data_IF_985104388363
#
_entry.id   IF_985104388363
#
_cell.length_a   1.000
_cell.length_b   1.000
_cell.length_c   1.000
_cell.angle_alpha   90.00
_cell.angle_beta   90.00
_cell.angle_gamma   90.00
#
_symmetry.space_group_name_H-M   'P 1'
#
loop_
_entity.id
_entity.type
_entity.pdbx_description
1 polymer ?
#
# COMPACT_ATOMS: atom_id res chain seq x y z
N UNK A 1 -37.18 -9.16 2.46
CA UNK A 1 -36.47 -9.49 2.38
C UNK A 1 -35.23 -9.58 2.57
N UNK A 2 -35.71 -9.27 2.38
CA UNK A 2 -35.11 -9.58 2.27
C UNK A 2 -33.82 -9.32 2.12
N UNK A 3 -34.38 -9.08 2.61
CA UNK A 3 -33.45 -9.57 2.56
C UNK A 3 -33.02 -8.91 2.18
N UNK A 4 -32.90 -8.28 1.91
CA UNK A 4 -32.48 -8.21 1.98
C UNK A 4 -31.58 -8.33 1.81
N UNK A 5 -31.59 -8.58 1.60
CA UNK A 5 -30.84 -8.98 1.52
C UNK A 5 -29.95 -8.78 1.00
N UNK A 6 -30.00 -7.73 1.06
CA UNK A 6 -29.63 -7.74 1.06
C UNK A 6 -28.75 -8.36 1.38
N UNK A 7 -28.78 -8.47 1.13
CA UNK A 7 -27.81 -8.16 1.82
C UNK A 7 -27.24 -9.40 2.10
N UNK A 8 -27.53 -9.99 1.81
CA UNK A 8 -27.20 -10.63 1.78
C UNK A 8 -26.01 -11.01 1.73
N UNK A 9 -25.61 -11.34 1.26
CA UNK A 9 -24.22 -11.23 0.39
C UNK A 9 -23.39 -10.56 1.76
N UNK A 10 -23.65 -9.41 2.40
CA UNK A 10 -23.11 -8.74 3.15
C UNK A 10 -22.41 -9.34 4.10
N UNK A 11 -22.42 -10.87 4.37
CA UNK A 11 -21.85 -11.90 4.76
C UNK A 11 -20.36 -12.24 4.46
N UNK A 12 -20.53 -11.93 3.09
CA UNK A 12 -19.20 -12.27 1.92
C UNK A 12 -18.31 -10.81 2.03
N UNK A 13 -18.95 -10.16 2.58
CA UNK A 13 -18.35 -8.70 2.24
C UNK A 13 -16.88 -8.66 3.33
N UNK A 14 -15.94 -8.18 3.06
CA UNK A 14 -15.03 -7.76 4.09
C UNK A 14 -15.02 -6.11 4.53
N UNK A 15 -15.05 -6.41 5.84
CA UNK A 15 -15.25 -4.50 6.11
C UNK A 15 -13.67 -3.57 5.28
N UNK A 16 -14.04 -2.77 4.90
CA UNK A 16 -12.75 -1.95 3.97
C UNK A 16 -11.75 -1.66 5.43
N UNK A 17 -10.74 -1.98 5.36
CA UNK A 17 -9.77 -1.52 5.99
C UNK A 17 -9.17 -0.15 5.74
N UNK A 18 -9.48 0.41 6.80
CA UNK A 18 -8.70 1.78 6.41
C UNK A 18 -7.15 2.06 6.23
N UNK A 19 -6.63 2.93 5.48
CA UNK A 19 -5.30 3.06 5.38
C UNK A 19 -4.43 3.95 6.39
N UNK A 20 -3.22 3.76 6.80
CA UNK A 20 -2.72 4.35 7.47
C UNK A 20 -1.48 5.28 6.91
N UNK A 21 -1.32 6.22 6.79
CA UNK A 21 -0.38 6.41 6.30
C UNK A 21 0.94 6.83 6.98
N UNK A 22 2.39 6.42 6.77
CA UNK A 22 3.33 6.80 7.42
C UNK A 22 4.09 7.79 7.05
N UNK A 23 4.70 8.58 7.62
CA UNK A 23 5.59 9.77 7.26
C UNK A 23 4.53 10.74 6.86
N UNK A 24 5.11 11.17 5.60
CA UNK A 24 4.99 11.80 4.62
C UNK A 24 4.23 11.26 3.36
N UNK A 25 3.39 9.92 3.34
CA UNK A 25 3.07 9.49 2.54
C UNK A 25 1.89 10.26 1.87
N UNK A 26 1.21 10.16 3.05
CA UNK A 26 -0.56 11.33 2.43
C UNK A 26 -0.07 12.39 1.79
N UNK A 27 0.95 13.37 2.10
CA UNK A 27 1.27 14.53 1.29
C UNK A 27 1.74 13.72 0.06
N UNK A 28 3.00 13.24 0.02
CA UNK A 28 3.13 13.00 -1.27
C UNK A 28 2.27 12.12 -2.24
N UNK A 29 1.65 11.10 -1.63
CA UNK A 29 0.32 10.83 -2.95
C UNK A 29 -0.48 12.05 -3.29
N UNK A 30 -0.58 13.36 -1.87
CA UNK A 30 -1.76 14.48 -2.78
C UNK A 30 -0.91 14.70 -3.66
N UNK A 31 0.70 15.20 -3.77
CA UNK A 31 1.51 15.92 -4.57
C UNK A 31 1.71 15.36 -5.91
N UNK A 32 1.18 13.87 -6.86
CA UNK A 32 1.60 13.34 -7.54
C UNK A 32 0.68 14.11 -8.86
N UNK A 33 0.85 13.98 -9.88
CA UNK A 33 0.34 14.27 -11.14
C UNK A 33 -0.88 13.62 -10.97
N UNK A 34 -2.09 14.28 -11.73
CA UNK A 34 -3.38 14.43 -11.37
C UNK A 34 -3.42 12.56 -11.49
N UNK A 35 -3.20 12.18 -12.96
CA UNK A 35 -3.41 10.96 -13.64
C UNK A 35 -2.86 9.87 -12.90
N UNK A 36 -1.60 10.29 -11.96
CA UNK A 36 -0.66 9.28 -11.59
C UNK A 36 -1.24 9.19 -10.22
N UNK A 37 -2.07 10.00 -9.54
CA UNK A 37 -2.72 9.94 -8.49
C UNK A 37 -4.11 9.83 -8.27
N UNK A 38 -4.76 9.36 -9.28
CA UNK A 38 -5.86 9.05 -9.55
C UNK A 38 -5.74 7.06 -9.90
N UNK A 39 -4.44 6.66 -10.27
CA UNK A 39 -4.61 5.12 -10.71
C UNK A 39 -4.05 5.17 -8.91
N UNK A 40 -2.79 5.74 -8.44
CA UNK A 40 -2.52 5.31 -6.86
C UNK A 40 -3.96 5.01 -5.67
N UNK A 41 -4.91 5.78 -5.96
CA UNK A 41 -6.11 5.96 -5.34
C UNK A 41 -6.94 4.53 -5.36
N UNK A 42 -7.00 4.85 -6.81
CA UNK A 42 -7.86 3.38 -7.51
C UNK A 42 -6.90 1.73 -6.63
N UNK A 43 -5.79 2.16 -6.46
CA UNK A 43 -5.19 0.50 -6.29
C UNK A 43 -5.29 0.46 -4.83
N UNK A 44 -4.48 1.93 -4.38
CA UNK A 44 -4.88 1.85 -2.58
C UNK A 44 -6.78 1.36 -2.51
N UNK A 45 -7.66 1.47 -2.68
CA UNK A 45 -8.72 1.16 -2.03
C UNK A 45 -9.06 -0.12 -3.04
N UNK A 46 -8.43 -0.74 -3.79
CA UNK A 46 -8.43 -2.21 -4.23
C UNK A 46 -7.77 -2.85 -3.06
N UNK A 47 -6.38 -2.45 -2.49
CA UNK A 47 -5.82 -3.00 -1.49
C UNK A 47 -6.79 -3.13 0.12
N UNK A 48 -7.85 -1.91 0.02
CA UNK A 48 -8.73 -2.01 1.74
C UNK A 48 -9.37 -2.71 1.35
N UNK A 49 -10.08 -3.58 -0.22
CA UNK A 49 -10.89 -4.53 -0.35
C UNK A 49 -10.54 -5.72 -0.54
N UNK A 50 -9.38 -5.98 -0.33
CA UNK A 50 -8.47 -7.53 -0.14
C UNK A 50 -8.51 -7.59 -1.68
N UNK A 51 -8.47 -6.91 -2.73
CA UNK A 51 -8.66 -7.40 -4.18
C UNK A 51 -7.48 -6.90 -4.68
N UNK A 52 -6.70 -7.75 -5.97
CA UNK A 52 -5.33 -7.26 -5.95
C UNK A 52 -5.76 -6.55 -7.45
N UNK A 53 -4.96 -5.50 -8.38
CA UNK A 53 -4.82 -5.11 -9.31
C UNK A 53 -3.68 -5.69 -10.69
N UNK A 54 -3.75 -5.55 -11.33
CA UNK A 54 -2.40 -5.63 -12.42
C UNK A 54 -1.40 -5.11 -11.64
N UNK A 55 -1.73 -3.66 -11.38
CA UNK A 55 -0.56 -2.61 -11.15
C UNK A 55 0.19 -3.38 -9.98
N UNK A 56 -0.56 -3.86 -9.06
CA UNK A 56 0.02 -4.42 -7.47
C UNK A 56 1.20 -5.44 -7.45
N UNK A 57 1.92 -5.68 -7.58
CA UNK A 57 2.86 -6.66 -7.26
C UNK A 57 3.68 -6.85 -5.78
N UNK A 58 4.11 -7.98 -5.33
CA UNK A 58 4.29 -8.16 -3.87
C UNK A 58 5.98 -7.51 -3.95
N UNK A 59 6.60 -7.26 -3.18
CA UNK A 59 7.97 -6.92 -3.27
C UNK A 59 8.68 -8.45 -2.69
N UNK A 60 9.24 -8.74 -3.66
CA UNK A 60 10.05 -10.12 -3.12
C UNK A 60 12.04 -9.70 -3.37
N UNK A 61 12.75 -10.47 -2.72
CA UNK A 61 14.24 -10.62 -2.02
C UNK A 61 14.40 -9.54 -1.45
N UNK A 62 13.51 -9.22 -0.53
CA UNK A 62 14.04 -8.12 0.40
C UNK A 62 13.50 -8.47 1.92
N UNK A 63 14.26 -9.14 2.95
CA UNK A 63 14.44 -9.36 3.69
C UNK A 63 13.59 -8.41 4.78
N UNK A 64 12.39 -8.92 5.59
CA UNK A 64 11.40 -8.61 5.85
C UNK A 64 10.51 -7.62 5.42
N UNK A 65 10.56 -7.76 4.12
CA UNK A 65 9.35 -7.10 3.76
C UNK A 65 8.73 -8.17 3.38
N UNK A 66 8.55 -8.80 2.87
CA UNK A 66 7.88 -10.52 2.78
C UNK A 66 7.36 -10.35 3.84
N UNK A 67 7.94 -10.64 5.15
CA UNK A 67 7.12 -10.79 6.30
C UNK A 67 5.51 -10.02 6.51
N UNK A 68 5.91 -8.89 6.20
CA UNK A 68 4.66 -7.78 6.46
C UNK A 68 4.04 -7.55 5.06
N UNK A 69 3.79 -8.44 3.95
CA UNK A 69 3.62 -8.49 3.02
C UNK A 69 3.45 -7.12 2.05
N UNK A 70 4.61 -6.68 1.93
CA UNK A 70 4.64 -5.29 1.33
C UNK A 70 4.44 -5.82 -0.15
N UNK A 71 3.63 -4.61 -0.95
CA UNK A 71 3.07 -4.94 -2.22
C UNK A 71 3.69 -3.53 -2.55
N UNK A 72 3.78 -3.86 -4.04
CA UNK A 72 4.05 -2.81 -4.57
C UNK A 72 2.93 -1.68 -5.69
N UNK A 73 2.85 -1.02 -5.66
CA UNK A 73 2.15 -0.42 -6.65
C UNK A 73 2.89 0.61 -7.95
N UNK A 74 2.38 0.48 -9.19
CA UNK A 74 3.67 1.45 -10.43
C UNK A 74 2.53 1.81 -11.07
N UNK A 75 2.65 2.91 -11.87
CA UNK A 75 2.63 3.19 -12.55
C UNK A 75 3.48 4.56 -13.40
N UNK A 76 3.46 3.78 -14.77
CA UNK A 76 4.44 4.64 -15.43
C UNK A 76 4.10 6.66 -15.97
N UNK A 77 3.99 7.44 -15.94
CA UNK A 77 4.32 8.27 -16.60
C UNK A 77 5.24 9.21 -16.76
N UNK A 78 5.04 9.75 -18.28
CA UNK A 78 5.98 10.58 -18.53
C UNK A 78 7.43 11.06 -17.71
N UNK A 79 7.77 9.09 -18.82
CA UNK A 79 9.46 8.69 -18.28
C UNK A 79 9.53 8.58 -16.88
N UNK A 80 8.50 8.81 -16.01
CA UNK A 80 8.91 8.09 -15.06
C UNK A 80 8.29 6.98 -14.48
N UNK A 81 8.39 6.45 -13.28
CA UNK A 81 7.72 4.97 -12.93
C UNK A 81 7.74 5.48 -11.56
N UNK A 82 6.25 5.79 -11.10
CA UNK A 82 5.76 6.20 -9.56
C UNK A 82 5.90 5.12 -8.95
N UNK A 83 5.75 4.54 -7.69
CA UNK A 83 6.19 3.97 -6.99
C UNK A 83 5.29 4.11 -5.44
N UNK A 84 4.57 3.16 -4.94
CA UNK A 84 3.66 3.23 -3.27
C UNK A 84 3.70 1.78 -2.99
N UNK A 85 4.52 1.81 -1.70
CA UNK A 85 5.05 0.76 -1.41
C UNK A 85 4.05 0.47 -0.18
N UNK A 86 3.16 -0.48 -0.05
CA UNK A 86 1.93 -0.37 1.57
C UNK A 86 2.40 -1.85 2.25
N UNK A 87 1.52 -1.99 2.92
CA UNK A 87 1.91 -3.37 3.72
C UNK A 87 0.68 -3.85 4.33
N UNK A 88 0.23 -4.98 3.93
CA UNK A 88 -1.09 -5.50 3.49
C UNK A 88 -1.27 -6.80 4.82
N UNK A 89 -0.17 -7.17 5.12
CA UNK A 89 -0.51 -8.23 6.12
C UNK A 89 -1.53 -8.29 7.62
N UNK A 90 -1.95 -6.78 7.49
CA UNK A 90 -2.32 -6.86 8.97
C UNK A 90 -3.90 -6.56 8.84
N UNK A 91 -4.88 -7.32 9.82
CA UNK A 91 -5.98 -7.21 9.31
C UNK A 91 -7.21 -5.81 9.35
N UNK A 92 -6.22 -5.01 10.76
CA UNK A 92 -7.00 -4.15 10.79
C UNK A 92 -6.93 -2.24 10.18
N UNK A 93 -5.79 -2.78 9.08
CA UNK A 93 -5.21 -1.20 8.75
C UNK A 93 -4.22 -1.80 7.01
N UNK A 94 -4.28 -0.78 6.16
CA UNK A 94 -3.45 -1.56 5.39
C UNK A 94 -2.28 0.01 5.52
N UNK A 95 -0.81 -0.09 5.33
CA UNK A 95 0.34 0.99 6.40
C UNK A 95 0.64 1.32 4.94
N UNK A 96 0.36 2.57 4.29
CA UNK A 96 1.50 3.07 3.15
C UNK A 96 2.58 3.50 3.32
N UNK A 97 3.25 2.47 3.45
CA UNK A 97 5.11 3.20 3.54
C UNK A 97 5.89 4.14 2.78
N UNK A 98 6.04 4.29 1.93
CA UNK A 98 6.40 4.75 0.86
C UNK A 98 5.93 5.19 -0.59
N UNK A 99 6.16 6.47 -1.04
CA UNK A 99 5.81 6.91 -2.47
C UNK A 99 6.95 7.58 -2.77
N UNK A 100 7.45 6.80 -4.36
CA UNK A 100 8.41 7.91 -4.85
C UNK A 100 8.75 8.06 -6.25
N UNK A 101 9.47 8.19 -6.97
CA UNK A 101 9.12 8.13 -8.44
C UNK A 101 10.77 7.86 -9.16
N UNK A 102 10.94 6.93 -9.90
CA UNK A 102 12.34 6.56 -10.51
C UNK A 102 12.29 6.85 -11.83
N UNK A 103 13.32 7.10 -12.83
CA UNK A 103 13.42 7.00 -14.17
C UNK A 103 12.93 5.52 -14.77
N UNK A 104 12.07 5.76 -15.67
CA UNK A 104 11.65 3.86 -16.45
C UNK A 104 12.71 3.63 -16.60
N UNK A 105 13.66 3.94 -17.71
CA UNK A 105 15.06 3.44 -18.26
C UNK A 105 16.25 2.99 -17.13
N UNK A 106 15.83 3.19 -15.92
CA UNK A 106 16.91 2.41 -15.16
C UNK A 106 16.52 1.18 -13.83
N UNK A 107 15.43 0.92 -14.80
CA UNK A 107 15.27 -0.63 -14.43
C UNK A 107 14.49 -1.07 -13.74
N UNK A 108 14.06 -2.18 -12.57
CA UNK A 108 13.39 -2.37 -11.95
C UNK A 108 13.06 -2.46 -10.74
N UNK A 109 14.74 -2.29 -10.52
CA UNK A 109 15.20 -2.68 -8.85
C UNK A 109 14.75 -1.23 -7.51
N UNK A 110 14.50 -1.30 -6.79
CA UNK A 110 14.08 -0.50 -5.67
C UNK A 110 15.33 -0.16 -5.06
N UNK A 111 16.05 1.21 -5.40
CA UNK A 111 17.33 1.75 -4.47
C UNK A 111 17.28 1.64 -3.00
N UNK A 112 18.40 1.20 -2.63
CA UNK A 112 18.46 0.69 -1.34
C UNK A 112 18.21 2.03 -0.55
N UNK A 113 18.67 3.45 -0.90
CA UNK A 113 17.67 4.55 0.33
C UNK A 113 16.18 4.33 0.23
N UNK A 114 15.49 3.54 -0.57
CA UNK A 114 14.04 3.79 -0.38
C UNK A 114 14.11 2.45 0.43
N UNK A 115 14.38 1.21 0.42
CA UNK A 115 14.44 0.13 0.84
C UNK A 115 14.66 0.48 2.49
N UNK A 116 15.90 1.39 2.55
CA UNK A 116 15.90 1.68 4.17
C UNK A 116 14.91 2.18 4.31
N UNK A 117 14.28 3.37 3.71
CA UNK A 117 12.75 4.31 4.13
C UNK A 117 12.18 3.25 4.21
N UNK A 118 11.62 1.95 3.95
CA UNK A 118 10.28 1.12 3.90
C UNK A 118 10.93 0.07 5.24
N UNK A 119 12.00 0.19 5.18
CA UNK A 119 12.35 -0.75 6.42
C UNK A 119 12.14 0.46 8.32
N UNK A 120 12.68 1.17 7.68
CA UNK A 120 12.24 2.50 8.91
C UNK A 120 11.07 2.66 9.23
N UNK A 121 9.94 2.81 8.60
CA UNK A 121 8.50 2.88 8.82
C UNK A 121 7.62 1.89 8.96
N UNK A 122 8.28 0.28 8.43
CA UNK A 122 7.76 -1.10 9.23
C UNK A 122 7.76 -1.07 10.43
N UNK A 123 9.42 -0.95 10.92
CA UNK A 123 9.86 -0.74 12.53
C UNK A 123 8.61 0.30 13.72
N UNK A 124 8.33 1.76 12.50
CA UNK A 124 7.42 2.62 12.87
C UNK A 124 5.94 1.90 13.13
N UNK A 125 5.96 1.51 12.43
CA UNK A 125 4.62 0.02 12.23
C UNK A 125 3.92 -0.37 13.27
N UNK A 126 5.38 -1.27 13.52
CA UNK A 126 5.08 -2.20 14.72
C UNK A 126 5.15 -1.34 15.98
N UNK A 127 5.72 -0.31 16.51
CA UNK A 127 5.21 0.97 17.66
C UNK A 127 3.96 1.28 17.68
N UNK A 128 3.38 2.01 16.54
CA UNK A 128 1.90 2.09 16.30
C UNK A 128 1.01 1.01 16.86
N UNK A 129 1.66 0.02 16.24
CA UNK A 129 0.60 -1.18 16.40
C UNK A 129 0.55 -1.53 17.97
N UNK A 130 1.16 -1.63 18.69
CA UNK A 130 1.69 -2.03 20.30
C UNK A 130 0.94 -0.70 20.75
N UNK A 131 1.11 0.57 20.54
CA UNK A 131 0.15 1.54 21.17
C UNK A 131 -1.41 1.13 21.26
N UNK A 132 -1.82 1.08 19.68
CA UNK A 132 -2.90 0.45 19.48
C UNK A 132 -3.56 -0.54 20.01
N UNK A 133 -2.68 -1.61 20.35
CA UNK A 133 -3.67 -2.72 21.08
C UNK A 133 -3.52 -3.62 20.48
N UNK A 134 -3.18 -3.23 19.12
CA UNK A 134 -3.27 -4.68 18.05
C UNK A 134 -2.47 -5.53 18.19
N UNK A 135 -2.48 -7.10 17.54
CA UNK A 135 -1.45 -7.89 18.04
C UNK A 135 -0.08 -7.65 16.92
N UNK A 136 1.05 -8.34 17.29
CA UNK A 136 2.30 -7.90 16.66
C UNK A 136 2.18 -8.24 14.87
#
# INVERSE_FOLDING_TARGET
MGDQKSPKRSSTVRPKRPLCWMGSTKKDVTGLPEDVKRVMGFCLNKLQEGVFDERIEPMIGHVGLKRAKVVEIRENFDGDTFRTMAAIKYPEEIYVLHVFKKKSHKGRETPQKDIDTIRARLADVKGLRKNKGYAP
#
